data_IF_121822048520
#
_entry.id   IF_121822048520
#
_cell.length_a   1.000
_cell.length_b   1.000
_cell.length_c   1.000
_cell.angle_alpha   90.00
_cell.angle_beta   90.00
_cell.angle_gamma   90.00
#
_symmetry.space_group_name_H-M   'P 1'
#
loop_
_entity.id
_entity.type
_entity.pdbx_description
1 polymer ?
#
# COMPACT_ATOMS: atom_id res chain seq x y z
N UNK A 1 5.74 4.23 -26.03
CA UNK A 1 5.75 3.16 -25.62
C UNK A 1 5.44 1.85 -26.56
N UNK A 2 3.88 1.79 -27.11
CA UNK A 2 3.59 0.62 -28.09
C UNK A 2 4.38 0.66 -28.91
N UNK A 3 4.66 2.27 -30.23
CA UNK A 3 5.43 2.15 -31.19
C UNK A 3 7.18 1.34 -31.13
N UNK A 4 7.69 1.27 -29.75
CA UNK A 4 8.73 1.04 -29.34
C UNK A 4 9.21 -0.22 -29.31
N UNK A 5 8.43 -0.95 -28.72
CA UNK A 5 8.15 -2.16 -28.06
C UNK A 5 7.47 -2.99 -29.40
N UNK A 6 6.81 -2.63 -30.34
CA UNK A 6 6.26 -3.85 -31.62
C UNK A 6 7.31 -3.79 -32.76
N UNK A 7 8.77 -2.73 -32.35
CA UNK A 7 9.74 -3.46 -33.46
C UNK A 7 10.76 -4.51 -32.67
N UNK A 8 9.73 -5.03 -31.24
CA UNK A 8 11.02 -6.21 -30.87
C UNK A 8 9.98 -7.55 -30.75
N UNK A 9 8.81 -7.18 -30.82
CA UNK A 9 7.86 -8.34 -30.21
C UNK A 9 6.29 -8.07 -31.71
N UNK A 10 6.27 -9.53 -31.68
CA UNK A 10 5.57 -9.56 -32.84
C UNK A 10 3.86 -9.42 -32.23
N UNK A 11 4.08 -9.68 -30.55
CA UNK A 11 2.52 -9.44 -29.96
C UNK A 11 2.59 -8.93 -28.90
N UNK A 12 1.94 -8.23 -28.48
CA UNK A 12 2.36 -7.24 -26.47
C UNK A 12 0.94 -7.79 -26.05
N UNK A 13 0.80 -8.37 -25.09
CA UNK A 13 -0.42 -8.78 -23.88
C UNK A 13 0.11 -7.63 -22.76
N UNK A 14 -0.94 -7.02 -22.48
CA UNK A 14 -1.58 -6.29 -21.22
C UNK A 14 -2.28 -7.14 -20.22
N UNK A 15 -1.45 -7.70 -19.00
CA UNK A 15 -2.07 -8.23 -17.81
C UNK A 15 -1.85 -7.30 -16.58
N UNK A 16 -3.07 -7.11 -16.11
CA UNK A 16 -3.55 -5.63 -15.16
C UNK A 16 -3.79 -6.59 -14.06
N UNK A 17 -3.40 -6.49 -13.06
CA UNK A 17 -3.73 -6.72 -11.59
C UNK A 17 -4.15 -5.26 -10.87
N UNK A 18 -5.70 -5.51 -10.57
CA UNK A 18 -6.21 -4.26 -10.04
C UNK A 18 -6.55 -4.69 -8.44
N UNK A 19 -5.95 -3.91 -7.41
CA UNK A 19 -6.40 -4.29 -6.70
C UNK A 19 -7.57 -3.63 -6.12
N UNK A 20 -8.63 -4.25 -4.93
CA UNK A 20 -9.37 -3.49 -4.50
C UNK A 20 -9.38 -1.49 -4.30
N UNK A 21 -10.29 -0.80 -4.13
CA UNK A 21 -9.69 0.58 -4.06
C UNK A 21 -9.02 1.00 -2.57
N UNK A 22 -9.96 0.33 -1.42
CA UNK A 22 -8.83 0.68 -0.04
C UNK A 22 -8.18 -0.05 0.49
N UNK A 23 -7.83 -1.38 0.22
CA UNK A 23 -6.56 -2.07 0.09
C UNK A 23 -5.51 -1.44 -0.95
N UNK A 24 -5.59 -0.83 -2.15
CA UNK A 24 -4.64 -0.29 -2.92
C UNK A 24 -4.30 1.52 -1.91
N UNK A 25 -5.88 1.76 -1.74
CA UNK A 25 -5.21 3.49 -1.00
C UNK A 25 -4.25 2.88 0.46
N UNK A 26 -4.36 1.73 1.51
CA UNK A 26 -3.64 1.66 2.37
C UNK A 26 -2.08 1.30 2.07
N UNK A 27 -1.93 0.24 0.96
CA UNK A 27 -0.93 -0.17 0.06
C UNK A 27 -0.02 1.14 0.06
N UNK A 28 -0.91 2.34 -0.67
CA UNK A 28 -0.13 3.54 -1.02
C UNK A 28 0.34 4.64 0.13
N UNK A 29 -0.42 4.80 0.83
CA UNK A 29 -0.52 5.14 2.39
C UNK A 29 0.79 4.96 2.98
N UNK A 30 1.51 3.49 3.33
CA UNK A 30 2.72 2.68 3.61
C UNK A 30 3.64 2.97 3.14
N UNK A 31 3.62 3.06 1.31
CA UNK A 31 4.47 3.33 0.48
C UNK A 31 4.77 4.60 0.58
N UNK A 32 4.05 5.35 1.06
CA UNK A 32 4.18 7.53 1.33
C UNK A 32 4.72 6.97 2.43
N UNK A 33 4.95 6.35 3.75
CA UNK A 33 5.54 6.87 4.80
C UNK A 33 7.05 6.44 5.00
N UNK A 34 7.02 4.89 4.18
CA UNK A 34 8.42 4.56 3.50
C UNK A 34 8.78 5.77 2.65
N UNK A 35 8.33 6.17 1.86
CA UNK A 35 9.09 7.35 1.57
C UNK A 35 8.79 8.89 2.18
N UNK A 36 9.07 8.71 3.28
CA UNK A 36 8.89 10.36 4.08
C UNK A 36 7.71 11.01 4.06
N UNK A 37 6.31 10.92 3.45
CA UNK A 37 5.24 11.38 3.74
C UNK A 37 4.00 11.01 4.62
N UNK A 38 4.02 12.05 5.34
CA UNK A 38 2.76 11.69 6.51
C UNK A 38 1.43 11.90 5.89
N UNK A 39 0.73 11.62 4.88
CA UNK A 39 0.04 12.45 4.68
C UNK A 39 -1.60 11.76 4.23
N UNK A 40 -2.56 11.26 4.69
CA UNK A 40 -3.41 10.70 5.25
C UNK A 40 -4.77 11.35 4.97
N UNK A 41 -5.38 11.45 3.20
CA UNK A 41 -6.04 12.38 2.50
C UNK A 41 -6.76 11.11 1.81
N UNK A 42 -8.19 10.58 1.76
CA UNK A 42 -8.86 9.80 0.63
C UNK A 42 -8.08 10.33 -0.51
N UNK A 43 -8.45 11.58 -1.24
CA UNK A 43 -8.56 12.30 -2.52
C UNK A 43 -7.23 11.88 -2.77
N UNK A 44 -5.71 11.81 -2.06
CA UNK A 44 -4.65 12.04 -2.40
C UNK A 44 -4.18 10.23 -2.43
N UNK A 45 -5.13 9.62 -1.95
CA UNK A 45 -4.59 8.01 -1.71
C UNK A 45 -5.40 7.48 -2.95
N UNK A 46 -6.14 7.36 -3.20
CA UNK A 46 -7.13 6.71 -4.33
C UNK A 46 -6.26 7.21 -5.63
N UNK A 47 -6.48 5.97 -6.79
CA UNK A 47 -6.28 6.09 -7.63
C UNK A 47 -7.21 5.83 -8.66
N UNK A 48 -7.74 6.78 -10.16
CA UNK A 48 -8.61 7.04 -11.28
C UNK A 48 -7.93 5.61 -11.84
N UNK A 49 -9.34 4.67 -11.49
CA UNK A 49 -9.43 3.22 -12.29
C UNK A 49 -9.02 3.50 -13.89
N UNK A 50 -10.42 4.18 -14.13
CA UNK A 50 -10.91 4.37 -15.66
C UNK A 50 -9.42 4.84 -16.24
N UNK A 51 -8.50 6.32 -15.50
CA UNK A 51 -7.24 6.51 -16.18
C UNK A 51 -6.45 5.24 -16.42
N UNK A 52 -6.10 4.78 -15.63
CA UNK A 52 -5.23 3.77 -15.21
C UNK A 52 -5.58 2.52 -16.42
N UNK A 53 -6.41 2.22 -16.74
CA UNK A 53 -7.22 1.27 -17.60
C UNK A 53 -7.08 1.38 -19.26
N UNK A 54 -8.35 2.69 -19.40
CA UNK A 54 -8.52 3.12 -20.40
C UNK A 54 -7.41 3.81 -21.56
N UNK A 55 -6.55 4.14 -20.52
CA UNK A 55 -4.96 4.57 -21.72
C UNK A 55 -4.73 3.24 -21.96
N UNK A 56 -4.44 1.82 -21.38
CA UNK A 56 -4.33 0.77 -21.95
C UNK A 56 -4.83 -0.01 -22.94
N UNK A 57 -6.54 0.02 -22.90
CA UNK A 57 -7.25 -0.30 -23.89
C UNK A 57 -7.24 0.68 -24.68
N UNK A 58 -7.15 1.94 -24.85
CA UNK A 58 -6.84 2.93 -25.91
C UNK A 58 -5.50 2.72 -26.72
N UNK A 59 -4.70 2.41 -26.31
CA UNK A 59 -3.49 1.42 -26.85
C UNK A 59 -3.67 0.26 -27.60
N UNK A 60 -3.55 -0.34 -26.79
CA UNK A 60 -3.42 -2.00 -27.48
C UNK A 60 -4.47 -2.52 -27.39
N UNK A 61 -6.38 -2.28 -27.18
CA UNK A 61 -6.93 -3.10 -27.84
C UNK A 61 -7.49 -3.86 -26.03
N UNK A 62 -8.86 -3.80 -26.17
CA UNK A 62 -9.50 -4.61 -24.90
C UNK A 62 -8.97 -6.57 -25.22
N UNK A 63 -9.04 -6.85 -26.43
CA UNK A 63 -8.44 -8.15 -26.40
C UNK A 63 -7.32 -8.29 -26.54
N UNK A 64 -6.10 -7.12 -26.08
CA UNK A 64 -4.96 -7.34 -25.84
C UNK A 64 -4.91 -6.88 -24.39
N UNK A 65 -6.00 -6.70 -23.19
CA UNK A 65 -5.43 -6.41 -22.28
C UNK A 65 -6.47 -6.45 -21.28
N UNK A 66 -5.80 -8.03 -20.39
CA UNK A 66 -6.50 -8.73 -19.29
C UNK A 66 -6.61 -7.97 -18.22
N UNK A 67 -7.78 -7.44 -17.53
CA UNK A 67 -7.24 -7.10 -16.24
C UNK A 67 -8.51 -7.94 -15.23
N UNK A 68 -7.37 -8.53 -13.87
CA UNK A 68 -7.67 -9.53 -12.92
C UNK A 68 -8.22 -8.65 -12.09
N UNK A 69 -9.13 -8.84 -11.30
CA UNK A 69 -9.29 -8.00 -9.37
C UNK A 69 -8.07 -8.85 -8.78
N UNK A 70 -7.17 -8.43 -8.16
CA UNK A 70 -6.38 -8.69 -6.93
C UNK A 70 -7.10 -9.20 -5.74
N UNK A 71 -7.65 -10.52 -6.04
CA UNK A 71 -8.21 -11.20 -4.58
C UNK A 71 -7.85 -12.63 -4.33
N UNK A 72 -8.23 -13.24 -3.52
CA UNK A 72 -7.53 -14.37 -3.48
C UNK A 72 -8.86 -15.44 -4.06
N UNK A 73 -9.43 -14.82 -4.61
CA UNK A 73 -10.87 -15.63 -4.75
C UNK A 73 -10.75 -15.30 -6.29
N UNK A 74 -9.96 -14.60 -7.01
CA UNK A 74 -9.54 -14.08 -8.28
C UNK A 74 -8.74 -14.82 -8.99
N UNK A 75 -7.84 -15.07 -7.97
CA UNK A 75 -6.07 -15.69 -8.62
C UNK A 75 -6.53 -17.37 -8.51
N UNK A 76 -5.42 -18.08 -9.70
CA UNK A 76 -5.01 -19.39 -9.11
C UNK A 76 -4.43 -19.70 -8.00
N UNK A 77 -5.52 -20.94 -7.37
CA UNK A 77 -4.87 -21.33 -5.78
C UNK A 77 -4.74 -19.88 -5.13
N UNK A 78 -5.46 -18.67 -5.32
CA UNK A 78 -5.32 -17.37 -4.30
C UNK A 78 -3.83 -17.13 -4.38
N UNK A 79 -2.80 -17.63 -5.56
CA UNK A 79 -1.85 -17.22 -5.78
C UNK A 79 -1.54 -15.99 -6.81
N UNK A 80 -0.98 -14.89 -6.97
CA UNK A 80 -0.30 -14.07 -8.03
C UNK A 80 0.44 -14.67 -8.85
N UNK A 81 1.47 -15.72 -8.53
CA UNK A 81 2.73 -15.73 -8.88
C UNK A 81 1.96 -17.17 -9.70
N UNK A 82 1.23 -18.00 -9.36
CA UNK A 82 0.27 -19.37 -9.96
C UNK A 82 -0.28 -18.75 -11.21
N UNK A 83 -1.18 -17.46 -10.91
CA UNK A 83 -1.80 -16.95 -11.50
C UNK A 83 -0.99 -16.33 -13.05
N UNK A 84 -0.16 -15.66 -12.10
CA UNK A 84 0.85 -14.58 -13.70
C UNK A 84 1.18 -15.99 -14.14
N UNK A 85 2.25 -16.82 -13.75
CA UNK A 85 2.90 -18.02 -14.39
C UNK A 85 1.68 -18.96 -15.55
N UNK A 86 0.37 -19.10 -15.12
CA UNK A 86 -0.79 -19.44 -16.39
C UNK A 86 -1.00 -19.13 -17.22
N UNK A 87 -1.18 -17.37 -16.74
CA UNK A 87 -1.47 -15.92 -18.18
C UNK A 87 -0.18 -16.17 -19.23
N UNK A 88 0.86 -16.59 -19.06
CA UNK A 88 1.87 -16.44 -19.70
C UNK A 88 2.23 -17.75 -20.15
N UNK A 89 1.47 -18.71 -19.95
CA UNK A 89 2.05 -20.07 -20.26
C UNK A 89 3.13 -20.90 -19.87
N UNK A 90 3.84 -20.36 -18.88
CA UNK A 90 5.19 -20.95 -18.21
C UNK A 90 4.53 -21.73 -16.33
N UNK A 91 5.77 -22.52 -16.14
CA UNK A 91 5.23 -23.41 -15.22
C UNK A 91 5.80 -22.79 -13.62
N UNK A 92 4.97 -22.43 -12.93
CA UNK A 92 5.10 -21.71 -11.54
C UNK A 92 6.60 -22.21 -10.51
N UNK A 93 6.78 -23.56 -11.20
CA UNK A 93 8.07 -23.88 -10.78
C UNK A 93 9.10 -23.55 -11.08
N UNK A 94 8.88 -22.89 -12.25
CA UNK A 94 10.59 -22.17 -12.54
C UNK A 94 10.27 -20.47 -12.22
N UNK A 95 9.34 -20.19 -11.88
CA UNK A 95 9.77 -19.22 -11.39
C UNK A 95 10.03 -19.11 -9.52
N UNK A 96 11.56 -18.19 -9.41
CA UNK A 96 12.15 -17.85 -7.82
C UNK A 96 11.10 -16.26 -7.04
N UNK A 97 10.03 -17.44 -6.49
CA UNK A 97 9.34 -16.43 -5.79
C UNK A 97 10.17 -15.40 -4.79
N UNK A 98 10.06 -13.85 -4.75
CA UNK A 98 10.74 -13.11 -3.59
C UNK A 98 9.37 -12.45 -2.77
N UNK A 99 9.50 -13.12 -1.70
CA UNK A 99 8.77 -12.52 -0.70
C UNK A 99 8.82 -11.27 -0.25
N UNK A 100 8.68 -10.06 -0.81
CA UNK A 100 9.04 -8.55 -0.55
C UNK A 100 7.69 -7.71 -0.55
N UNK A 101 6.55 -8.01 -0.41
CA UNK A 101 5.44 -7.27 0.18
C UNK A 101 5.08 -7.39 1.72
N UNK A 102 5.98 -7.70 2.16
CA UNK A 102 5.64 -6.83 3.52
C UNK A 102 5.58 -5.63 4.01
N UNK A 103 4.19 -5.15 4.45
CA UNK A 103 3.48 -3.88 5.07
C UNK A 103 4.06 -3.61 6.30
N UNK A 104 4.72 -2.63 6.96
CA UNK A 104 4.64 -2.31 7.80
C UNK A 104 3.55 -3.12 8.73
N UNK A 105 4.01 -3.45 9.97
CA UNK A 105 2.46 -3.09 11.50
C UNK A 105 2.01 -2.01 11.45
N UNK A 106 0.59 -2.03 11.69
CA UNK A 106 -0.15 -1.04 12.40
C UNK A 106 1.02 0.15 13.55
N UNK A 107 1.33 -0.48 14.36
CA UNK A 107 2.28 0.34 15.29
C UNK A 107 3.91 0.55 14.96
N UNK A 108 4.49 0.26 13.71
CA UNK A 108 5.32 0.90 12.79
C UNK A 108 4.81 1.94 12.24
N UNK A 109 3.82 1.86 11.85
CA UNK A 109 2.73 2.47 10.24
C UNK A 109 2.69 3.83 11.32
N UNK A 110 2.09 3.72 12.41
CA UNK A 110 1.96 4.88 13.56
C UNK A 110 2.93 5.58 13.90
N UNK A 111 4.11 4.81 14.42
CA UNK A 111 5.21 5.54 15.21
C UNK A 111 6.05 6.22 13.82
N UNK A 112 5.97 5.60 12.64
CA UNK A 112 6.08 6.07 11.08
C UNK A 112 5.50 7.55 11.21
N UNK A 113 4.42 7.53 10.87
CA UNK A 113 3.36 8.45 11.00
C UNK A 113 3.82 9.58 11.38
N UNK A 114 3.85 9.62 13.17
CA UNK A 114 4.06 10.75 14.02
C UNK A 114 5.05 11.43 13.64
N UNK A 115 6.14 10.45 13.75
CA UNK A 115 7.60 11.17 13.54
C UNK A 115 7.77 11.43 12.23
N UNK A 116 7.20 11.59 11.54
CA UNK A 116 6.98 12.16 9.19
C UNK A 116 6.36 13.35 10.07
N UNK A 117 5.14 13.43 10.48
CA UNK A 117 4.66 14.31 10.70
C UNK A 117 4.53 15.62 11.74
N UNK A 118 5.52 15.26 12.61
CA UNK A 118 5.76 15.97 13.70
C UNK A 118 7.39 16.98 13.58
N UNK A 119 8.52 15.50 12.78
CA UNK A 119 9.54 16.37 13.35
C UNK A 119 10.32 16.03 11.88
N UNK A 120 9.67 15.96 10.49
CA UNK A 120 10.45 16.08 9.71
C UNK A 120 9.85 17.28 8.42
N UNK A 121 10.47 17.69 7.75
CA UNK A 121 10.10 18.43 6.44
C UNK A 121 8.74 17.30 5.87
N UNK A 122 7.58 18.10 5.71
CA UNK A 122 6.49 16.64 4.44
C UNK A 122 6.81 17.18 2.94
N UNK A 123 8.21 17.17 3.12
CA UNK A 123 8.61 16.95 1.40
C UNK A 123 9.02 15.85 0.69
N UNK A 124 8.68 15.21 -0.06
CA UNK A 124 9.22 13.87 -1.25
C UNK A 124 10.68 14.47 -1.48
N UNK A 125 11.41 14.32 -0.76
CA UNK A 125 13.18 14.83 -1.00
C UNK A 125 14.38 13.36 -0.86
N UNK A 126 15.18 13.53 -1.28
CA UNK A 126 15.89 12.28 -0.92
C UNK A 126 16.42 12.42 0.22
N UNK A 127 16.46 13.31 1.40
CA UNK A 127 16.66 13.26 2.68
C UNK A 127 15.60 12.61 3.61
N UNK A 128 14.39 12.97 2.93
CA UNK A 128 13.34 12.30 3.36
C UNK A 128 12.88 11.10 3.65
N UNK A 129 13.48 10.47 2.24
CA UNK A 129 13.49 8.84 1.76
C UNK A 129 14.65 8.47 3.01
N UNK A 130 15.58 8.69 2.74
CA UNK A 130 16.80 8.05 4.07
C UNK A 130 16.74 8.19 5.14
N UNK A 131 16.03 9.51 5.88
CA UNK A 131 15.49 9.27 7.27
C UNK A 131 14.13 8.16 6.87
N UNK A 132 13.53 8.09 6.41
CA UNK A 132 12.25 7.15 6.88
C UNK A 132 13.14 5.48 6.46
N UNK A 133 13.56 5.51 5.72
CA UNK A 133 14.50 3.66 5.14
C UNK A 133 15.09 3.68 6.60
N UNK A 134 15.63 4.58 7.27
CA UNK A 134 16.49 4.45 8.69
C UNK A 134 15.19 3.56 9.63
N UNK A 135 14.29 4.79 9.51
CA UNK A 135 13.64 4.63 11.01
C UNK A 135 12.57 3.43 10.56
N UNK A 136 11.97 3.09 9.73
CA UNK A 136 11.49 1.42 8.78
C UNK A 136 12.58 0.50 9.37
N UNK A 137 13.63 0.57 9.22
CA UNK A 137 14.90 -0.39 9.64
C UNK A 137 14.56 -0.70 11.08
N UNK A 138 14.62 0.32 11.95
CA UNK A 138 14.73 0.50 13.07
C UNK A 138 12.93 -0.56 13.83
N UNK A 139 12.35 -0.48 12.70
CA UNK A 139 10.94 -0.40 13.34
C UNK A 139 10.60 -1.94 12.49
N UNK A 140 11.54 -2.45 11.94
CA UNK A 140 11.51 -3.79 11.59
C UNK A 140 11.60 -4.91 12.84
N UNK A 141 10.22 -5.36 13.05
CA UNK A 141 9.73 -6.41 13.45
C UNK A 141 8.70 -6.10 14.95
N UNK A 142 8.39 -4.77 14.86
CA UNK A 142 7.89 -4.27 15.78
C UNK A 142 7.02 -4.05 15.76
N UNK A 143 5.76 -4.87 16.80
CA UNK A 143 4.64 -4.83 16.35
C UNK A 143 3.72 -6.48 15.64
N UNK A 144 2.58 -6.50 15.56
CA UNK A 144 1.84 -7.84 15.39
C UNK A 144 0.27 -7.09 14.37
N UNK A 145 0.05 -6.25 14.69
CA UNK A 145 -1.31 -5.58 14.08
C UNK A 145 -1.37 -5.39 12.95
N UNK A 146 -2.19 -5.46 12.24
CA UNK A 146 -2.58 -5.27 10.91
C UNK A 146 -3.53 -3.70 10.97
N UNK A 147 -2.38 -2.84 9.86
CA UNK A 147 -2.90 -1.65 10.00
C UNK A 147 -4.54 -1.82 8.73
N UNK A 148 -5.71 -1.22 9.26
CA UNK A 148 -6.84 -1.53 8.11
C UNK A 148 -7.31 0.39 8.36
N UNK A 149 -7.90 0.62 7.41
CA UNK A 149 -8.54 1.90 7.02
C UNK A 149 -9.96 1.55 7.13
N UNK A 150 -10.77 2.39 7.83
CA UNK A 150 -12.11 2.27 8.54
C UNK A 150 -12.93 2.79 7.64
N UNK A 151 -14.09 2.70 8.17
CA UNK A 151 -15.70 3.48 7.02
C UNK A 151 -15.65 4.63 5.94
N UNK A 152 -14.70 5.47 6.86
CA UNK A 152 -14.39 6.71 5.92
C UNK A 152 -14.03 6.62 4.92
N UNK A 153 -13.05 5.47 4.25
CA UNK A 153 -12.09 5.11 3.38
C UNK A 153 -13.67 4.45 2.55
N UNK A 154 -14.15 3.51 2.26
CA UNK A 154 -15.27 3.02 1.85
C UNK A 154 -16.09 3.51 1.42
N UNK A 155 -16.48 4.61 2.49
CA UNK A 155 -17.51 5.80 2.09
C UNK A 155 -17.05 6.78 1.14
N UNK A 156 -16.24 6.73 0.73
CA UNK A 156 -15.14 7.52 -0.12
C UNK A 156 -15.16 7.17 -0.98
N UNK A 157 -14.96 5.65 -1.35
CA UNK A 157 -14.76 5.19 -2.83
C UNK A 157 -16.92 5.15 -3.18
N UNK A 158 -17.57 4.73 -2.35
CA UNK A 158 -18.72 4.53 -2.57
C UNK A 158 -19.42 5.44 -3.11
N UNK A 159 -18.92 6.68 -2.13
CA UNK A 159 -19.93 7.99 -2.55
C UNK A 159 -19.58 8.77 -3.69
N UNK A 160 -17.88 9.09 -3.57
CA UNK A 160 -17.25 9.94 -4.14
C UNK A 160 -16.68 9.16 -5.64
N UNK A 161 -16.40 8.39 -5.54
CA UNK A 161 -15.36 7.36 -6.59
C UNK A 161 -16.78 5.75 -7.30
N UNK A 162 -17.80 6.05 -6.85
CA UNK A 162 -18.37 4.79 -7.62
C UNK A 162 -18.71 5.06 -9.03
N UNK A 163 -18.57 5.90 -9.95
CA UNK A 163 -18.87 6.08 -11.31
C UNK A 163 -17.57 5.59 -11.87
N UNK A 164 -16.13 5.37 -11.31
CA UNK A 164 -14.90 5.13 -11.65
C UNK A 164 -15.00 3.26 -11.76
N UNK A 165 -15.61 2.63 -10.82
CA UNK A 165 -15.79 1.20 -10.33
C UNK A 165 -17.09 1.11 -11.31
N UNK A 166 -18.04 1.63 -11.27
CA UNK A 166 -19.14 1.21 -12.28
C UNK A 166 -18.53 1.24 -13.73
N UNK A 167 -17.88 2.22 -14.36
CA UNK A 167 -17.26 2.10 -15.90
C UNK A 167 -16.70 1.20 -16.15
N UNK A 168 -15.46 0.73 -15.06
CA UNK A 168 -14.50 -0.57 -14.72
C UNK A 168 -15.21 -1.73 -14.95
N UNK A 169 -16.57 -2.17 -14.29
CA UNK A 169 -17.53 -3.45 -14.37
C UNK A 169 -17.90 -3.09 -15.91
N UNK A 170 -18.44 -1.99 -16.33
CA UNK A 170 -18.86 -2.20 -17.57
C UNK A 170 -18.13 -2.25 -19.41
N UNK A 171 -16.84 -1.82 -19.04
CA UNK A 171 -15.72 -1.73 -19.78
C UNK A 171 -14.66 -2.82 -20.26
N UNK A 172 -14.50 -3.56 -18.82
CA UNK A 172 -13.81 -4.34 -18.65
C UNK A 172 -14.00 -5.54 -18.31
N UNK A 173 -15.68 -5.57 -17.61
CA UNK A 173 -16.02 -6.85 -16.65
C UNK A 173 -15.64 -7.14 -15.06
N UNK A 174 -14.67 -6.09 -14.92
CA UNK A 174 -13.80 -6.44 -13.80
C UNK A 174 -14.60 -5.74 -12.31
N UNK A 175 -15.36 -6.07 -11.62
CA UNK A 175 -15.61 -6.18 -10.20
C UNK A 175 -14.62 -5.67 -9.20
N UNK A 176 -14.82 -4.74 -8.21
CA UNK A 176 -14.26 -4.61 -6.98
C UNK A 176 -14.64 -4.05 -5.97
N UNK A 177 -15.76 -5.20 -5.63
CA UNK A 177 -16.66 -5.12 -4.97
C UNK A 177 -15.99 -5.13 -3.10
N UNK A 178 -16.19 -4.13 -2.36
CA UNK A 178 -15.07 -4.18 -1.39
C UNK A 178 -15.87 -3.88 0.10
N UNK A 179 -16.34 -4.55 1.15
CA UNK A 179 -17.20 -4.20 2.17
C UNK A 179 -15.80 -4.06 3.47
N UNK A 180 -16.20 -3.17 4.02
CA UNK A 180 -15.40 -2.71 5.29
C UNK A 180 -15.77 -4.27 6.28
N UNK A 181 -14.67 -4.72 6.51
CA UNK A 181 -14.69 -6.28 7.70
C UNK A 181 -13.85 -5.90 8.52
N UNK A 182 -14.20 -5.79 9.86
CA UNK A 182 -12.84 -5.83 11.01
C UNK A 182 -12.31 -7.05 10.81
N UNK A 183 -11.00 -7.27 11.10
CA UNK A 183 -10.96 -8.52 11.26
C UNK A 183 -9.56 -8.43 12.31
N UNK A 184 -9.68 -9.51 13.02
CA UNK A 184 -8.90 -9.84 14.55
C UNK A 184 -7.26 -9.63 13.89
N UNK A 185 -6.40 -9.04 15.26
CA UNK A 185 -5.45 -8.35 15.03
C UNK A 185 -5.43 -7.28 14.04
N UNK A 186 -6.16 -6.11 14.00
CA UNK A 186 -6.46 -5.08 12.98
C UNK A 186 -6.83 -3.82 13.80
N UNK A 187 -5.52 -2.79 13.48
CA UNK A 187 -5.79 -1.32 13.87
C UNK A 187 -6.84 -0.53 12.78
N UNK A 188 -8.02 -0.02 13.22
CA UNK A 188 -8.87 0.82 12.22
C UNK A 188 -8.90 2.34 12.33
N UNK A 189 -8.28 2.64 10.87
CA UNK A 189 -7.72 4.31 10.77
C UNK A 189 -8.80 5.02 9.97
N UNK A 190 -9.58 5.97 10.25
CA UNK A 190 -10.44 7.06 10.11
C UNK A 190 -9.79 8.18 9.73
N UNK A 191 -8.71 8.29 10.62
CA UNK A 191 -8.51 9.57 10.94
C UNK A 191 -6.61 9.74 10.98
N UNK A 192 -5.82 10.97 10.78
CA UNK A 192 -4.79 10.74 11.45
C UNK A 192 -4.32 10.69 12.93
N UNK A 193 -5.50 11.83 13.53
CA UNK A 193 -5.56 11.36 14.55
C UNK A 193 -5.90 10.08 15.57
N UNK A 194 -6.41 8.94 15.16
CA UNK A 194 -6.58 7.77 15.51
C UNK A 194 -4.68 7.24 15.47
N UNK A 195 -4.13 7.38 14.39
CA UNK A 195 -2.33 7.31 14.83
C UNK A 195 -2.19 7.80 15.45
N UNK A 196 -2.44 8.96 15.88
CA UNK A 196 -1.41 9.79 16.68
C UNK A 196 -1.97 8.91 18.23
N UNK A 197 -2.98 8.77 18.63
CA UNK A 197 -4.01 8.16 19.74
C UNK A 197 -2.96 6.77 19.70
N UNK A 198 -3.24 6.06 18.52
CA UNK A 198 -2.76 4.54 18.59
C UNK A 198 -1.27 4.62 18.50
N UNK A 199 -0.21 5.28 18.33
CA UNK A 199 1.09 5.76 18.69
C UNK A 199 1.27 5.68 19.72
N UNK A 200 0.56 6.29 21.17
CA UNK A 200 0.37 7.15 22.00
C UNK A 200 0.31 5.48 22.88
N UNK A 201 -0.67 5.01 22.58
CA UNK A 201 -1.24 3.32 23.05
C UNK A 201 -0.12 2.35 23.09
N UNK A 202 1.01 2.37 21.45
CA UNK A 202 2.12 1.59 21.62
C UNK A 202 3.94 1.87 22.44
N UNK A 203 3.68 3.08 22.24
CA UNK A 203 4.58 4.19 22.99
C UNK A 203 5.51 3.49 23.86
N UNK A 204 4.89 2.68 24.73
CA UNK A 204 6.03 2.00 25.94
C UNK A 204 6.72 0.81 25.34
N UNK A 205 5.99 0.08 24.34
CA UNK A 205 6.50 -0.67 24.10
C UNK A 205 7.66 -0.53 22.79
N UNK A 206 7.11 0.66 22.30
CA UNK A 206 8.22 1.14 21.02
C UNK A 206 9.58 1.37 21.50
N UNK A 207 9.32 1.79 23.19
CA UNK A 207 10.72 2.19 23.60
C UNK A 207 11.38 0.76 24.06
N UNK A 208 10.60 0.26 24.71
CA UNK A 208 11.59 -1.61 24.88
C UNK A 208 12.19 -1.91 23.92
N UNK A 209 11.32 -1.76 22.79
CA UNK A 209 11.32 -2.26 21.37
C UNK A 209 13.30 -1.96 21.02
N UNK A 210 13.22 -0.47 21.19
CA UNK A 210 14.29 0.48 20.96
C UNK A 210 16.05 0.18 21.33
N UNK A 211 14.81 -0.04 23.11
CA UNK A 211 16.35 -0.63 23.64
C UNK A 211 16.80 -1.44 23.99
N UNK A 212 16.03 -2.96 23.58
CA UNK A 212 16.67 -4.26 23.32
C UNK A 212 17.49 -4.60 21.76
N UNK A 213 17.07 -3.47 20.30
CA UNK A 213 17.72 -3.58 19.15
C UNK A 213 18.71 -2.64 18.85
N UNK A 214 18.68 -1.53 19.96
CA UNK A 214 19.99 -0.20 19.86
C UNK A 214 20.81 -0.11 21.22
N UNK A 215 21.37 -0.93 21.49
CA UNK A 215 22.08 -0.52 22.27
C UNK A 215 23.60 -0.26 22.02
N UNK A 216 23.34 1.37 22.43
CA UNK A 216 24.53 2.78 21.88
C UNK A 216 24.09 3.99 20.81
N UNK A 217 23.06 3.57 20.12
CA UNK A 217 23.29 4.42 18.88
C UNK A 217 22.01 5.79 18.95
N UNK A 218 22.77 6.71 19.00
CA UNK A 218 22.51 8.51 19.55
C UNK A 218 21.19 8.55 18.54
N UNK A 219 21.58 8.28 17.42
CA UNK A 219 20.17 8.69 16.33
C UNK A 219 18.69 8.08 17.12
N UNK A 220 18.78 7.03 18.06
CA UNK A 220 17.69 6.63 18.04
C UNK A 220 16.52 7.76 19.33
N UNK A 221 18.21 8.28 20.11
CA UNK A 221 17.16 9.67 20.80
C UNK A 221 16.48 10.65 20.23
N UNK A 222 16.91 11.10 19.24
CA UNK A 222 15.80 12.11 18.09
C UNK A 222 14.75 11.87 18.20
N UNK A 223 14.71 10.32 18.00
CA UNK A 223 13.39 9.76 17.17
C UNK A 223 12.15 9.75 18.65
N UNK A 224 13.06 9.22 19.64
CA UNK A 224 12.10 9.14 20.95
C UNK A 224 11.86 10.60 21.62
N UNK A 225 12.46 11.42 21.20
CA UNK A 225 12.33 13.13 21.51
C UNK A 225 10.78 13.40 20.33
N UNK A 226 11.21 13.23 19.45
CA UNK A 226 10.55 13.55 18.63
C UNK A 226 9.32 13.04 18.76
N UNK A 227 8.95 11.82 19.41
CA UNK A 227 7.75 10.59 19.45
C UNK A 227 7.44 11.68 21.26
N UNK A 228 7.94 11.22 21.86
CA UNK A 228 7.82 12.21 23.34
C UNK A 228 6.98 13.51 23.28
N UNK A 229 7.28 14.20 22.76
CA UNK A 229 6.73 15.51 22.57
C UNK A 229 5.45 15.82 22.60
N UNK A 230 4.64 14.53 21.77
CA UNK A 230 3.47 14.49 21.41
C UNK A 230 2.90 12.88 22.17
N UNK A 231 3.30 12.13 22.71
CA UNK A 231 2.84 11.37 23.44
C UNK A 231 2.96 11.52 25.29
#
# INVERSE_FOLDING_TARGET
MRDFLQKYFLSIKIICYLRSPVAFMQSLFQQRLKGGVAELKPERLYSSYRNLVEKFVKVFGVEHSTFVQFSKESLIDGDVVADVASRINEDKNNIKVKRANEGLSAEAAAVLFVYLRFSAPNVMDREAYKRSKKLVALLKGFGENKLLFGEKYYSFVEHERCHDLKWLKKHVGCTMDEKFVAKKNTVIVNSAEDLVCYCKSVYPDFIRHLAENNKGNVKVIDVVRAVDAFC
#
